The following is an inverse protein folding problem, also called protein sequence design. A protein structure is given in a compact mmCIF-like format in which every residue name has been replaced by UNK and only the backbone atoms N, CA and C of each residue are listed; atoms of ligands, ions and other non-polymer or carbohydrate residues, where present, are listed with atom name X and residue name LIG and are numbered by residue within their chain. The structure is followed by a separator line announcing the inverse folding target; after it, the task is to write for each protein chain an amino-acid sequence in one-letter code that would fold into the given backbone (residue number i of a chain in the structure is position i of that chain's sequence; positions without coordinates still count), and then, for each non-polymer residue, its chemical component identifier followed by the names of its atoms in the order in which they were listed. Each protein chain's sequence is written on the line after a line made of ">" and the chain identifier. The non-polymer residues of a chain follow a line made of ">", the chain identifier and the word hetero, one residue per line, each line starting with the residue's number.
data_IF_274118198905
#
_entry.id   IF_274118198905
#
_cell.length_a   1.000
_cell.length_b   1.000
_cell.length_c   1.000
_cell.angle_alpha   90.00
_cell.angle_beta   90.00
_cell.angle_gamma   90.00
#
_symmetry.space_group_name_H-M   'P 1'
#
loop_
_entity.id
_entity.type
_entity.pdbx_description
1 polymer ?
#
# COMPACT_ATOMS: atom_id res chain seq x y z
N UNK A 1 -16.25 -5.86 -43.98
CA UNK A 1 -16.88 -5.30 -43.21
C UNK A 1 -16.06 -4.06 -42.79
N UNK A 2 -16.73 -3.05 -42.28
CA UNK A 2 -15.51 -2.08 -41.31
C UNK A 2 -16.36 -2.97 -40.27
N UNK A 3 -14.98 -2.65 -39.50
CA UNK A 3 -15.09 -2.91 -37.92
C UNK A 3 -16.02 -1.83 -37.14
N UNK A 4 -16.79 -2.27 -36.76
CA UNK A 4 -18.05 -1.42 -35.78
C UNK A 4 -17.01 -0.30 -34.72
N UNK A 5 -15.79 -1.08 -34.34
CA UNK A 5 -15.46 -0.38 -33.25
C UNK A 5 -14.17 0.55 -33.47
N UNK A 6 -13.63 1.65 -32.78
CA UNK A 6 -13.13 2.17 -32.69
C UNK A 6 -11.73 1.80 -31.93
N UNK A 7 -11.31 0.94 -32.53
CA UNK A 7 -9.94 -0.05 -31.97
C UNK A 7 -8.64 0.78 -32.28
N UNK A 8 -7.88 0.57 -31.00
CA UNK A 8 -6.89 1.63 -31.52
C UNK A 8 -5.63 0.67 -32.10
N UNK A 9 -4.75 1.53 -33.57
CA UNK A 9 -4.05 1.03 -33.50
C UNK A 9 -2.77 -0.07 -33.29
N UNK A 10 -2.16 -0.39 -33.59
CA UNK A 10 -1.07 -1.19 -33.30
C UNK A 10 0.24 -0.31 -32.67
N UNK A 11 0.77 1.11 -33.54
CA UNK A 11 1.15 2.03 -33.08
C UNK A 11 0.39 2.91 -32.04
N UNK A 12 -0.23 2.70 -31.36
CA UNK A 12 -0.92 3.54 -30.78
C UNK A 12 -1.27 2.70 -29.52
N UNK A 13 -1.22 1.56 -29.30
CA UNK A 13 -1.09 -0.09 -28.92
C UNK A 13 0.31 0.54 -27.97
N UNK A 14 1.26 0.27 -28.87
CA UNK A 14 2.81 0.01 -28.54
C UNK A 14 3.21 1.76 -27.87
N UNK A 15 2.75 3.11 -28.45
CA UNK A 15 3.06 3.86 -27.46
C UNK A 15 2.04 4.13 -26.24
N UNK A 16 1.20 4.06 -26.10
CA UNK A 16 0.51 3.44 -24.72
C UNK A 16 1.18 2.80 -23.63
N UNK A 17 1.68 1.43 -24.21
CA UNK A 17 2.65 0.99 -23.52
C UNK A 17 4.01 1.49 -23.33
N UNK A 18 4.81 1.82 -24.25
CA UNK A 18 5.82 2.54 -24.16
C UNK A 18 5.83 3.66 -22.85
N UNK A 19 4.83 4.62 -23.01
CA UNK A 19 5.01 5.74 -21.91
C UNK A 19 4.87 5.45 -20.48
N UNK A 20 4.48 4.16 -20.49
CA UNK A 20 4.63 3.66 -18.76
C UNK A 20 5.56 2.49 -18.24
N UNK A 21 6.30 2.67 -19.29
CA UNK A 21 7.73 0.98 -19.47
C UNK A 21 7.09 -0.38 -19.08
N UNK A 22 6.10 -0.43 -20.09
CA UNK A 22 5.07 -1.38 -19.89
C UNK A 22 4.88 -1.95 -18.69
N UNK A 23 4.77 -1.04 -17.67
CA UNK A 23 4.02 -1.20 -16.60
C UNK A 23 2.13 -0.78 -16.57
N UNK A 24 1.26 -1.50 -15.27
CA UNK A 24 -0.15 -1.36 -15.63
C UNK A 24 -0.46 -0.13 -15.21
N UNK A 25 -1.26 0.49 -15.63
CA UNK A 25 -1.49 2.03 -15.09
C UNK A 25 -2.55 2.43 -14.01
N UNK A 26 -2.89 1.09 -13.32
CA UNK A 26 -3.79 1.05 -12.08
C UNK A 26 -2.33 1.31 -10.96
N UNK A 27 -2.79 2.41 -10.09
CA UNK A 27 -1.81 3.01 -9.14
C UNK A 27 -1.45 1.59 -7.98
N UNK A 28 -2.47 0.76 -7.60
CA UNK A 28 -2.48 -0.28 -6.63
C UNK A 28 -1.73 -1.40 -7.43
N UNK A 29 -1.63 -1.34 -8.69
CA UNK A 29 -1.08 -2.62 -9.42
C UNK A 29 0.37 -2.60 -9.66
N UNK A 30 0.25 -1.70 -10.91
CA UNK A 30 1.87 -1.33 -11.38
C UNK A 30 2.37 -2.10 -11.90
N UNK A 31 2.60 -3.61 -11.93
CA UNK A 31 2.82 -4.59 -12.31
C UNK A 31 3.36 -4.96 -13.79
N UNK A 32 4.74 -5.57 -14.50
CA UNK A 32 5.23 -5.04 -15.50
C UNK A 32 4.57 -6.49 -16.47
N UNK A 33 3.80 -5.84 -17.55
CA UNK A 33 2.86 -6.83 -18.40
C UNK A 33 3.45 -7.07 -19.55
N UNK A 34 4.77 -7.33 -19.17
CA UNK A 34 5.60 -7.76 -21.03
C UNK A 34 6.53 -8.67 -20.12
N UNK A 35 7.33 -9.42 -20.77
CA UNK A 35 8.78 -10.23 -20.36
C UNK A 35 9.17 -11.43 -21.51
N UNK A 36 9.96 -11.77 -21.08
CA UNK A 36 10.79 -12.72 -22.80
C UNK A 36 9.88 -13.58 -22.08
N UNK A 37 10.05 -14.70 -23.33
CA UNK A 37 9.16 -15.82 -24.05
C UNK A 37 10.28 -16.84 -23.76
N UNK A 38 9.94 -17.87 -23.64
CA UNK A 38 10.79 -19.12 -24.06
C UNK A 38 11.03 -19.63 -25.16
N UNK A 39 10.33 -18.96 -26.45
CA UNK A 39 10.71 -18.89 -27.44
C UNK A 39 11.67 -16.90 -27.68
N UNK A 40 12.87 -17.26 -28.46
CA UNK A 40 13.42 -16.24 -28.52
C UNK A 40 12.82 -14.82 -29.18
N UNK A 41 12.42 -15.53 -30.13
CA UNK A 41 11.47 -14.52 -31.23
C UNK A 41 10.52 -14.06 -30.86
N UNK A 42 10.16 -14.33 -29.35
CA UNK A 42 8.63 -13.68 -28.79
C UNK A 42 8.67 -12.91 -27.13
N UNK A 43 7.77 -12.67 -27.71
CA UNK A 43 7.37 -11.76 -25.88
C UNK A 43 6.14 -12.51 -25.22
N UNK A 44 6.21 -12.49 -23.74
CA UNK A 44 4.95 -12.80 -22.91
C UNK A 44 4.27 -11.22 -22.84
N UNK A 45 3.13 -10.83 -23.20
CA UNK A 45 2.26 -9.82 -23.07
C UNK A 45 1.34 -9.82 -22.68
N UNK A 46 0.76 -9.77 -20.98
CA UNK A 46 -0.30 -9.80 -20.51
C UNK A 46 -0.75 -8.20 -20.49
N UNK A 47 -0.17 -7.35 -21.33
CA UNK A 47 -0.65 -5.49 -21.35
C UNK A 47 -1.72 -5.35 -22.55
N UNK A 48 -3.05 -4.78 -21.66
CA UNK A 48 -3.80 -4.50 -23.32
C UNK A 48 -4.06 -2.76 -23.15
N UNK A 49 -4.39 -1.94 -24.12
CA UNK A 49 -4.50 -0.81 -24.51
C UNK A 49 -6.09 -0.83 -24.14
N UNK A 50 -6.27 -0.02 -23.10
CA UNK A 50 -7.90 0.00 -22.49
C UNK A 50 -8.64 0.92 -22.88
N UNK A 51 -9.95 1.39 -23.65
CA UNK A 51 -10.34 2.95 -24.36
C UNK A 51 -10.73 3.67 -22.45
N UNK A 52 -10.87 4.66 -22.09
CA UNK A 52 -11.09 5.38 -21.13
C UNK A 52 -12.57 6.02 -21.70
N UNK A 53 -13.25 5.94 -22.16
CA UNK A 53 -14.74 6.32 -22.44
C UNK A 53 -14.90 5.30 -24.33
N UNK A 54 -15.49 4.16 -24.47
CA UNK A 54 -15.58 3.16 -25.27
C UNK A 54 -15.53 3.66 -26.51
N UNK A 55 -14.79 2.58 -26.91
CA UNK A 55 -14.43 2.70 -28.55
C UNK A 55 -15.90 2.55 -29.59
N UNK A 56 -16.82 2.19 -29.00
CA UNK A 56 -18.21 1.87 -29.38
C UNK A 56 -20.37 2.26 -28.75
N UNK A 57 -20.86 2.54 -29.07
CA UNK A 57 -21.78 2.78 -28.43
C UNK A 57 -22.12 1.59 -27.29
N UNK A 58 -22.57 1.86 -26.47
CA UNK A 58 -23.40 0.49 -25.76
C UNK A 58 -21.84 -0.45 -24.84
N UNK A 59 -20.80 0.44 -24.79
CA UNK A 59 -19.94 0.68 -23.84
C UNK A 59 -19.48 1.75 -22.89
N UNK A 60 -18.81 0.29 -21.47
CA UNK A 60 -18.34 1.66 -20.73
C UNK A 60 -18.09 2.64 -21.17
N UNK A 61 -18.89 3.56 -20.58
CA UNK A 61 -18.21 5.04 -20.52
C UNK A 61 -18.35 5.51 -21.66
N UNK A 62 -19.17 5.20 -22.42
CA UNK A 62 -19.21 5.90 -23.96
C UNK A 62 -19.35 7.01 -24.15
N UNK A 63 -18.96 7.81 -24.54
CA UNK A 63 -19.23 9.26 -24.77
C UNK A 63 -19.70 9.77 -25.85
N UNK A 64 -20.85 10.01 -26.67
CA UNK A 64 -21.58 10.48 -27.93
C UNK A 64 -21.17 12.14 -28.17
N UNK A 65 -20.22 12.65 -27.49
CA UNK A 65 -19.59 13.60 -28.08
C UNK A 65 -18.38 13.52 -28.65
N UNK A 66 -18.03 12.51 -28.47
CA UNK A 66 -16.31 12.10 -28.99
C UNK A 66 -16.64 11.89 -30.68
N UNK A 67 -15.76 12.08 -31.07
CA UNK A 67 -15.26 11.23 -32.58
C UNK A 67 -15.22 10.62 -32.59
N UNK A 68 -14.68 9.63 -34.12
CA UNK A 68 -13.95 8.34 -34.19
C UNK A 68 -12.17 8.54 -33.83
N UNK A 69 -12.22 9.44 -33.97
CA UNK A 69 -10.35 9.56 -33.91
C UNK A 69 -9.82 10.03 -32.90
N UNK A 70 -11.02 10.97 -31.80
CA UNK A 70 -11.02 10.92 -30.47
C UNK A 70 -10.68 9.70 -30.07
N UNK A 71 -12.38 8.94 -30.16
CA UNK A 71 -12.33 7.69 -29.29
C UNK A 71 -10.76 6.49 -29.55
N UNK A 72 -9.98 7.03 -30.65
CA UNK A 72 -8.87 6.14 -31.42
C UNK A 72 -7.38 6.69 -30.84
N UNK A 73 -7.65 7.93 -29.98
CA UNK A 73 -6.47 8.80 -29.73
C UNK A 73 -5.73 8.63 -28.94
N UNK A 74 -4.44 8.84 -28.57
CA UNK A 74 -3.81 8.46 -27.55
C UNK A 74 -4.22 8.55 -25.99
N UNK A 75 -4.94 10.23 -25.88
CA UNK A 75 -5.48 10.44 -24.74
C UNK A 75 -6.91 10.07 -24.23
N UNK A 76 -7.26 9.23 -24.95
CA UNK A 76 -8.42 8.01 -24.29
C UNK A 76 -8.20 6.54 -23.96
N UNK A 77 -6.59 6.53 -24.42
CA UNK A 77 -6.22 5.24 -24.05
C UNK A 77 -5.22 5.40 -23.20
N UNK A 78 -5.50 4.11 -21.87
CA UNK A 78 -4.66 3.77 -20.77
C UNK A 78 -4.11 2.51 -20.99
N UNK A 79 -2.69 2.17 -20.29
CA UNK A 79 -2.22 1.06 -20.64
C UNK A 79 -2.17 -0.09 -19.36
N UNK A 80 -2.82 -1.17 -19.42
CA UNK A 80 -3.24 -1.51 -18.09
C UNK A 80 -2.87 -3.34 -18.47
N UNK A 81 -2.91 -4.14 -16.90
CA UNK A 81 -2.98 -5.71 -17.46
C UNK A 81 -4.54 -5.86 -17.52
N UNK A 82 -4.42 -7.40 -18.25
CA UNK A 82 -5.66 -7.74 -18.52
C UNK A 82 -6.96 -8.07 -17.17
N UNK A 83 -6.37 -7.86 -16.48
CA UNK A 83 -7.15 -8.13 -15.01
C UNK A 83 -7.68 -7.05 -14.69
N UNK A 84 -6.85 -5.86 -14.29
CA UNK A 84 -7.20 -4.24 -14.38
C UNK A 84 -8.12 -3.94 -15.38
N UNK A 85 -7.52 -3.71 -16.31
CA UNK A 85 -8.49 -4.08 -17.86
C UNK A 85 -10.42 -4.41 -17.89
N UNK A 86 -9.78 -5.62 -17.55
CA UNK A 86 -11.65 -6.37 -16.97
C UNK A 86 -12.40 -5.72 -15.65
N UNK A 87 -10.97 -5.69 -15.06
CA UNK A 87 -12.28 -4.69 -12.97
C UNK A 87 -12.70 -3.49 -13.63
N UNK A 88 -12.11 -2.34 -14.77
CA UNK A 88 -12.25 -0.94 -14.93
C UNK A 88 -14.03 -1.34 -15.62
N UNK A 89 -13.74 -2.17 -16.73
CA UNK A 89 -15.49 -2.23 -17.27
C UNK A 89 -16.17 -3.22 -16.70
N UNK A 90 -15.76 -3.86 -15.63
CA UNK A 90 -17.29 -4.54 -14.52
C UNK A 90 -17.49 -3.34 -13.61
N UNK A 91 -16.95 -2.45 -13.13
CA UNK A 91 -17.30 -1.78 -12.64
C UNK A 91 -17.23 -0.15 -13.12
N UNK A 92 -18.09 0.48 -13.86
CA UNK A 92 -17.89 2.04 -14.16
C UNK A 92 -18.03 3.09 -13.31
N UNK A 93 -18.96 2.84 -12.54
CA UNK A 93 -18.99 3.92 -11.35
C UNK A 93 -18.02 3.83 -10.17
N UNK A 94 -17.30 2.97 -9.81
CA UNK A 94 -16.08 2.90 -9.33
C UNK A 94 -14.71 3.81 -10.05
N UNK A 95 -14.89 3.55 -11.54
CA UNK A 95 -13.91 3.54 -12.62
C UNK A 95 -14.42 4.52 -13.36
N UNK A 96 -14.83 6.15 -13.43
CA UNK A 96 -15.20 6.82 -14.02
C UNK A 96 -14.49 7.06 -15.00
N UNK A 97 -14.21 8.03 -16.38
CA UNK A 97 -13.17 8.32 -16.87
C UNK A 97 -12.24 9.14 -16.39
N UNK A 98 -12.40 10.40 -14.98
CA UNK A 98 -11.77 10.70 -15.05
C UNK A 98 -11.01 10.40 -14.12
N UNK A 99 -10.91 8.96 -13.36
CA UNK A 99 -10.31 8.16 -12.23
C UNK A 99 -9.38 7.35 -13.54
N UNK A 100 -9.40 6.94 -14.46
CA UNK A 100 -8.69 6.51 -15.47
C UNK A 100 -7.78 7.48 -16.05
N UNK A 101 -8.14 8.77 -16.27
CA UNK A 101 -7.33 9.97 -16.68
C UNK A 101 -6.17 10.36 -15.91
N UNK A 102 -6.75 10.19 -14.26
CA UNK A 102 -6.05 10.26 -13.41
C UNK A 102 -4.48 9.40 -13.15
N UNK A 103 -5.11 7.84 -13.23
CA UNK A 103 -4.36 6.80 -13.11
C UNK A 103 -3.34 7.00 -14.42
N UNK A 104 -3.93 7.34 -15.86
CA UNK A 104 -2.89 7.42 -17.28
C UNK A 104 -1.95 8.22 -16.62
N UNK A 105 -2.20 9.63 -16.06
CA UNK A 105 -1.40 10.90 -15.75
C UNK A 105 -0.11 10.10 -14.49
N UNK A 106 -0.72 9.90 -13.67
CA UNK A 106 0.68 9.07 -12.68
C UNK A 106 1.27 7.50 -13.08
N UNK A 107 0.69 7.32 -14.11
CA UNK A 107 1.58 5.82 -14.46
C UNK A 107 2.74 6.64 -15.37
N UNK A 108 2.00 7.78 -16.15
CA UNK A 108 3.49 8.37 -17.06
C UNK A 108 4.25 8.83 -16.28
N UNK A 109 4.18 9.77 -14.96
CA UNK A 109 4.91 10.52 -14.14
C UNK A 109 5.71 9.83 -13.65
N UNK A 110 5.38 8.61 -13.02
CA UNK A 110 6.26 7.56 -12.58
C UNK A 110 6.89 6.83 -13.53
N UNK A 111 6.93 6.62 -14.57
CA UNK A 111 7.40 6.61 -15.68
C UNK A 111 8.78 7.67 -15.95
N UNK A 112 8.25 8.37 -16.22
CA UNK A 112 9.52 9.73 -15.97
C UNK A 112 10.83 9.65 -14.67
N UNK A 113 9.84 9.41 -13.53
CA UNK A 113 10.72 9.02 -12.21
C UNK A 113 11.64 8.21 -12.66
N UNK A 114 11.06 6.57 -13.23
CA UNK A 114 12.20 5.59 -13.29
C UNK A 114 12.96 5.81 -14.06
N UNK A 115 13.17 6.83 -14.69
CA UNK A 115 13.81 6.63 -16.26
C UNK A 115 15.26 7.68 -15.46
N UNK A 116 14.63 8.77 -14.51
CA UNK A 116 15.09 10.02 -13.68
C UNK A 116 16.16 8.91 -12.75
N UNK A 117 15.46 8.34 -11.88
CA UNK A 117 15.93 8.32 -10.82
C UNK A 117 17.18 6.91 -10.73
N UNK A 118 17.70 6.19 -11.68
CA UNK A 118 17.94 4.94 -11.98
C UNK A 118 19.27 5.13 -11.43
N UNK A 119 20.07 5.10 -10.42
CA UNK A 119 21.33 4.87 -9.43
C UNK A 119 21.08 3.89 -8.69
N UNK A 120 21.48 2.58 -9.09
CA UNK A 120 21.36 1.69 -7.72
C UNK A 120 22.15 2.07 -6.59
N UNK A 121 22.50 2.72 -6.13
CA UNK A 121 23.41 3.81 -4.93
C UNK A 121 22.15 4.37 -4.42
N UNK A 122 21.54 5.08 -5.06
CA UNK A 122 20.41 5.87 -4.97
C UNK A 122 19.13 5.23 -4.03
N UNK A 123 18.86 4.35 -4.65
CA UNK A 123 17.65 3.49 -4.00
C UNK A 123 17.75 3.04 -3.02
N UNK A 124 19.09 2.06 -3.02
CA UNK A 124 19.36 1.84 -1.30
C UNK A 124 19.36 3.37 -0.55
N UNK A 125 19.88 3.93 -0.93
CA UNK A 125 20.44 5.17 0.16
C UNK A 125 18.56 5.82 0.58
N UNK A 126 17.84 5.87 -0.38
CA UNK A 126 16.26 6.85 -0.59
C UNK A 126 15.26 5.34 0.23
N UNK A 127 15.41 3.98 0.29
CA UNK A 127 14.97 2.82 1.29
C UNK A 127 15.50 2.98 2.51
N UNK A 128 16.98 3.01 2.97
CA UNK A 128 17.59 3.07 3.92
C UNK A 128 16.88 4.22 4.92
N UNK A 129 16.75 5.48 4.17
CA UNK A 129 16.23 6.76 4.43
C UNK A 129 14.37 6.42 5.68
N UNK A 130 13.80 5.72 4.82
CA UNK A 130 12.63 5.51 4.95
C UNK A 130 12.17 4.76 6.06
N UNK A 131 13.08 3.63 5.77
CA UNK A 131 13.17 2.30 6.71
C UNK A 131 13.83 3.10 8.24
N UNK A 132 14.48 4.07 8.15
CA UNK A 132 15.14 4.73 9.26
C UNK A 132 13.80 5.55 10.22
N UNK A 133 12.58 6.06 9.45
CA UNK A 133 11.06 6.79 9.63
C UNK A 133 10.73 5.81 9.91
N UNK A 134 10.07 4.31 9.39
CA UNK A 134 9.50 3.58 9.83
C UNK A 134 10.17 3.31 11.35
N UNK A 135 11.22 2.64 11.53
CA UNK A 135 11.88 2.53 12.93
C UNK A 135 11.05 3.51 13.75
N UNK A 136 11.22 4.59 13.57
CA UNK A 136 10.62 5.58 14.64
C UNK A 136 9.21 6.05 15.17
N UNK A 137 8.36 5.16 13.96
CA UNK A 137 7.26 5.31 14.03
C UNK A 137 6.60 3.65 15.36
N UNK A 138 8.04 3.19 15.15
CA UNK A 138 7.50 1.57 16.65
C UNK A 138 8.36 2.28 17.78
N UNK A 139 9.04 3.32 17.75
CA UNK A 139 9.51 4.00 19.63
C UNK A 139 8.20 4.48 20.30
N UNK A 140 7.56 3.74 20.32
CA UNK A 140 6.27 4.07 21.82
C UNK A 140 6.19 3.26 22.48
N UNK A 141 5.00 3.24 23.56
CA UNK A 141 4.78 2.42 24.83
C UNK A 141 4.09 1.42 23.79
N UNK A 142 3.48 1.28 23.17
CA UNK A 142 2.52 0.56 22.75
C UNK A 142 3.01 -1.09 21.95
N UNK A 143 4.45 -0.65 21.14
CA UNK A 143 5.29 -1.66 20.99
C UNK A 143 6.41 -2.30 21.87
N UNK A 144 6.46 -1.16 23.44
CA UNK A 144 7.79 -1.64 24.38
C UNK A 144 7.10 -2.51 25.69
N UNK A 145 5.82 -2.01 25.76
CA UNK A 145 5.09 -2.09 27.43
C UNK A 145 4.33 -3.52 26.62
N UNK A 146 4.05 -4.37 28.10
CA UNK A 146 3.14 -5.72 28.11
C UNK A 146 1.96 -4.84 27.90
N UNK A 147 0.66 -5.74 27.19
CA UNK A 147 -0.57 -5.14 26.89
C UNK A 147 -1.43 -5.09 28.50
N UNK A 148 -0.92 -5.70 29.29
CA UNK A 148 -1.63 -5.68 30.13
C UNK A 148 -1.29 -4.25 31.46
N UNK A 149 -0.15 -3.73 31.06
CA UNK A 149 1.09 -2.42 31.58
C UNK A 149 0.80 -1.19 30.66
N UNK A 150 -0.35 -1.66 29.42
CA UNK A 150 -0.55 -0.25 28.77
C UNK A 150 -1.67 0.43 29.65
N UNK A 151 -1.37 1.54 29.40
CA UNK A 151 -2.14 2.73 29.88
C UNK A 151 -3.85 2.63 29.53
N UNK A 152 -4.12 3.15 28.65
CA UNK A 152 -5.69 3.23 28.57
C UNK A 152 -5.59 2.45 26.75
N UNK A 153 -6.18 1.55 26.91
CA UNK A 153 -6.42 0.91 25.83
C UNK A 153 -7.36 1.69 24.52
N UNK A 154 -7.97 3.08 24.34
CA UNK A 154 -7.72 3.77 23.98
C UNK A 154 -6.99 4.53 23.08
N UNK A 155 -5.71 4.91 24.00
CA UNK A 155 -4.56 5.34 23.21
C UNK A 155 -3.87 4.32 22.55
N UNK A 156 -3.99 3.29 22.91
CA UNK A 156 -3.51 2.15 22.77
C UNK A 156 -3.70 1.61 20.99
N UNK A 157 -5.07 1.91 21.28
CA UNK A 157 -5.66 1.62 19.41
C UNK A 157 -5.19 2.84 18.83
N UNK A 158 -5.49 3.98 19.48
CA UNK A 158 -4.61 5.27 18.71
C UNK A 158 -3.63 5.16 18.00
N UNK A 159 -2.92 4.45 19.01
CA UNK A 159 -1.24 4.43 18.84
C UNK A 159 -0.55 3.42 17.38
N UNK A 160 -1.82 2.60 17.81
CA UNK A 160 -1.61 1.65 16.40
C UNK A 160 -2.22 2.13 15.44
N UNK A 161 -3.32 2.64 15.49
CA UNK A 161 -3.78 3.57 14.27
C UNK A 161 -2.90 4.36 13.52
N UNK A 162 -2.12 5.28 14.19
CA UNK A 162 -1.50 6.70 14.23
C UNK A 162 0.11 5.41 13.20
N UNK A 163 -0.04 4.53 13.43
CA UNK A 163 1.33 3.78 13.34
C UNK A 163 1.10 3.33 11.81
N UNK A 164 -0.27 2.73 11.56
CA UNK A 164 -0.81 2.18 10.36
C UNK A 164 -0.52 3.28 9.18
N UNK A 165 -1.44 4.64 9.62
CA UNK A 165 -1.01 5.72 9.09
C UNK A 165 -0.14 6.73 8.61
N UNK A 166 1.16 6.34 9.77
CA UNK A 166 2.76 6.46 9.40
C UNK A 166 3.28 5.68 7.93
N UNK A 167 3.39 4.33 8.03
CA UNK A 167 3.27 3.42 7.10
C UNK A 167 2.64 3.56 6.06
N UNK A 168 1.53 3.92 5.90
CA UNK A 168 0.69 3.92 4.80
C UNK A 168 0.90 5.28 3.63
N UNK A 169 1.43 6.47 4.83
CA UNK A 169 1.25 8.32 4.21
C UNK A 169 2.74 8.46 4.40
N UNK A 170 3.43 8.13 5.36
CA UNK A 170 4.80 8.79 5.49
C UNK A 170 4.25 10.14 6.36
N UNK A 171 3.30 10.02 7.69
CA UNK A 171 2.94 11.35 8.08
C UNK A 171 2.93 10.47 9.40
N UNK A 172 4.06 11.07 11.03
CA UNK A 172 3.74 10.63 11.70
C UNK A 172 3.23 12.35 12.70
N UNK A 173 2.59 11.52 13.18
CA UNK A 173 1.70 13.01 14.44
C UNK A 173 1.60 12.46 15.56
N UNK A 174 2.04 13.84 16.50
CA UNK A 174 1.45 13.90 18.15
C UNK A 174 -0.09 13.14 17.92
N UNK A 175 -0.73 12.98 19.66
CA UNK A 175 -1.70 12.61 19.95
C UNK A 175 -2.44 14.36 19.52
N UNK A 176 -2.26 15.56 19.52
CA UNK A 176 -2.90 16.00 19.25
C UNK A 176 -3.46 16.65 17.79
N UNK A 177 -2.42 16.11 17.18
CA UNK A 177 -2.69 15.96 15.38
C UNK A 177 -1.51 16.98 14.67
N UNK A 178 -0.20 17.12 15.46
CA UNK A 178 0.36 18.39 15.02
C UNK A 178 1.51 17.30 14.72
N UNK A 179 2.24 17.44 13.14
CA UNK A 179 2.85 16.54 12.03
C UNK A 179 4.57 16.82 12.94
N UNK A 180 4.99 15.67 13.39
CA UNK A 180 6.24 15.08 13.93
C UNK A 180 7.23 14.84 13.03
N UNK A 181 6.97 14.41 11.61
CA UNK A 181 8.11 14.19 10.75
C UNK A 181 6.84 13.77 9.92
N UNK A 182 7.80 13.67 8.13
CA UNK A 182 6.91 13.61 7.13
C UNK A 182 7.95 12.49 6.04
N UNK A 183 7.54 11.74 5.49
CA UNK A 183 8.14 10.86 4.66
C UNK A 183 7.16 10.37 3.70
N UNK A 184 7.57 9.29 2.77
CA UNK A 184 6.83 8.79 1.50
C UNK A 184 6.49 7.44 2.13
N UNK A 185 5.27 7.02 1.67
CA UNK A 185 4.89 5.29 2.26
C UNK A 185 5.10 4.86 1.84
N UNK A 186 5.15 3.25 2.71
CA UNK A 186 5.37 2.41 2.30
C UNK A 186 5.50 1.76 0.45
N UNK A 187 4.59 2.04 -0.50
CA UNK A 187 4.38 1.68 -1.36
C UNK A 187 5.35 2.29 -2.56
N UNK A 188 6.33 3.34 -1.93
CA UNK A 188 7.37 3.78 -2.83
C UNK A 188 8.67 3.14 -2.66
N UNK A 189 8.98 2.41 -1.12
CA UNK A 189 10.02 1.85 -1.15
C UNK A 189 10.44 0.51 -2.32
N UNK A 190 11.17 0.95 -3.00
CA UNK A 190 11.82 0.12 -4.09
C UNK A 190 12.06 -1.47 -3.96
N UNK A 191 12.77 -1.87 -2.76
CA UNK A 191 13.31 -2.91 -2.29
C UNK A 191 12.12 -3.97 -2.50
N UNK A 192 11.54 -4.91 -3.19
CA UNK A 192 10.19 -5.80 -2.92
C UNK A 192 10.03 -6.46 -2.19
N UNK A 193 11.24 -7.08 -1.41
CA UNK A 193 10.99 -8.21 0.09
C UNK A 193 11.10 -7.03 0.93
N UNK A 194 11.32 -5.76 1.05
CA UNK A 194 11.09 -4.86 2.77
C UNK A 194 10.12 -4.25 2.31
N UNK A 195 9.35 -3.95 0.98
CA UNK A 195 7.93 -3.62 1.06
C UNK A 195 6.73 -4.25 1.38
N UNK A 196 7.46 -5.77 0.76
CA UNK A 196 6.25 -6.89 1.23
C UNK A 196 6.13 -7.54 2.89
N UNK A 197 7.15 -7.00 3.72
CA UNK A 197 7.95 -7.31 4.57
C UNK A 197 6.82 -6.04 5.40
N UNK A 198 6.56 -4.56 4.86
CA UNK A 198 6.03 -3.63 5.66
C UNK A 198 4.82 -3.74 5.39
N UNK A 199 4.06 -4.54 4.39
CA UNK A 199 2.94 -4.87 3.99
C UNK A 199 2.08 -6.05 5.08
N UNK A 200 2.96 -6.57 5.50
CA UNK A 200 2.84 -8.19 6.44
C UNK A 200 2.40 -7.26 7.65
N UNK A 201 3.61 -6.47 8.45
CA UNK A 201 3.52 -5.71 9.72
C UNK A 201 2.39 -4.56 9.49
N UNK A 202 1.46 -3.87 8.08
CA UNK A 202 0.61 -3.43 8.59
C UNK A 202 -0.71 -4.11 8.58
N UNK A 203 -0.64 -5.25 7.98
CA UNK A 203 -1.89 -6.64 8.51
C UNK A 203 -1.71 -7.05 9.87
N UNK A 204 -1.11 -7.35 10.31
CA UNK A 204 -0.80 -7.43 11.49
C UNK A 204 -1.04 -6.74 12.77
N UNK A 205 -0.89 -5.30 12.36
CA UNK A 205 -1.44 -4.01 12.86
C UNK A 205 -3.12 -3.94 13.00
N UNK A 206 -3.55 -3.92 11.88
CA UNK A 206 -4.96 -4.42 11.71
C UNK A 206 -5.45 -4.96 12.57
N UNK A 207 -4.64 -5.99 12.30
CA UNK A 207 -5.57 -7.25 13.12
C UNK A 207 -5.65 -7.04 14.76
N UNK A 208 -4.48 -6.80 15.11
CA UNK A 208 -4.28 -5.76 16.60
C UNK A 208 -5.86 -5.22 17.25
N UNK A 209 -5.81 -4.15 16.24
CA UNK A 209 -6.99 -2.97 15.99
C UNK A 209 -8.53 -3.92 16.10
N UNK A 210 -8.86 -5.25 15.33
CA UNK A 210 -9.56 -5.55 14.98
C UNK A 210 -9.69 -6.54 16.19
N UNK A 211 -8.63 -7.01 16.80
CA UNK A 211 -9.14 -8.11 18.10
C UNK A 211 -9.38 -7.44 19.17
N UNK A 212 -8.83 -6.32 19.65
CA UNK A 212 -9.21 -5.43 20.29
C UNK A 212 -10.14 -4.85 20.42
N UNK A 213 -11.18 -4.43 19.01
CA UNK A 213 -12.78 -4.58 18.89
C UNK A 213 -13.61 -5.50 19.41
N UNK A 214 -13.41 -6.35 18.80
CA UNK A 214 -14.18 -7.79 19.55
C UNK A 214 -13.77 -7.91 20.98
N UNK A 215 -12.28 -8.01 21.37
CA UNK A 215 -12.41 -8.64 23.15
C UNK A 215 -13.39 -6.68 23.69
N UNK A 216 -13.44 -5.67 23.47
CA UNK A 216 -14.49 -4.88 23.86
C UNK A 216 -15.53 -5.21 23.87
N UNK A 217 -15.84 -5.91 22.83
CA UNK A 217 -17.70 -6.35 22.71
C UNK A 217 -18.10 -7.30 23.27
N UNK A 218 -16.84 -8.39 23.58
CA UNK A 218 -17.18 -9.66 23.99
C UNK A 218 -16.57 -9.28 26.02
N UNK A 219 -16.41 -8.03 26.67
CA UNK A 219 -15.48 -7.85 27.41
C UNK A 219 -15.17 -8.59 27.93
N UNK A 220 -13.85 -9.16 27.22
CA UNK A 220 -12.53 -9.79 27.21
C UNK A 220 -11.52 -9.06 27.93
N UNK A 221 -11.57 -7.44 28.50
CA UNK A 221 -11.11 -7.35 29.21
C UNK A 221 -11.91 -6.34 30.04
N UNK A 222 -11.98 -5.89 31.50
CA UNK A 222 -12.81 -4.67 32.50
C UNK A 222 -11.78 -3.71 32.60
N UNK A 223 -12.50 -3.01 32.48
CA UNK A 223 -12.21 -1.11 32.93
C UNK A 223 -12.55 -0.92 34.08
N UNK A 224 -11.43 -0.44 35.26
CA UNK A 224 -11.85 -0.37 36.53
C UNK A 224 -11.27 1.40 36.53
N UNK A 225 -12.13 2.13 37.20
CA UNK A 225 -11.81 3.08 37.21
C UNK A 225 -11.80 3.60 39.20
N UNK A 226 -10.66 3.88 39.02
CA UNK A 226 -10.49 3.88 40.81
C UNK A 226 -9.57 5.66 40.91
N UNK A 227 -9.97 6.64 41.58
CA UNK A 227 -9.85 8.19 42.04
C UNK A 227 -8.79 8.67 40.32
N UNK A 228 -10.04 8.76 39.66
CA UNK A 228 -9.52 9.10 38.35
C UNK A 228 -8.58 8.74 37.16
N UNK A 229 -8.14 7.76 38.11
CA UNK A 229 -7.45 6.59 37.04
C UNK A 229 -8.04 5.39 36.54
N UNK A 230 -8.00 5.26 35.21
CA UNK A 230 -8.63 4.14 34.54
C UNK A 230 -7.47 3.19 34.30
N UNK A 231 -7.67 1.73 34.54
CA UNK A 231 -7.28 0.69 34.36
C UNK A 231 -7.87 -0.63 33.64
N UNK A 232 -6.84 -1.09 32.88
CA UNK A 232 -7.64 -2.07 31.33
C UNK A 232 -7.26 -3.22 32.26
N UNK A 233 -7.80 -4.49 32.92
CA UNK A 233 -7.18 -5.95 33.08
C UNK A 233 -7.74 -6.92 32.03
N UNK A 234 -6.94 -7.79 31.33
CA UNK A 234 -7.52 -9.06 30.73
C UNK A 234 -7.85 -9.89 31.57
N UNK A 235 -9.11 -10.62 31.39
CA UNK A 235 -9.67 -11.84 32.00
C UNK A 235 -8.97 -13.02 31.92
N UNK A 236 -8.40 -12.96 30.02
CA UNK A 236 -8.17 -13.99 29.40
C UNK A 236 -6.59 -14.04 29.06
N UNK A 237 -5.49 -14.68 29.44
CA UNK A 237 -4.41 -14.60 29.53
C UNK A 237 -3.97 -15.11 28.30
N UNK A 238 -4.78 -16.14 27.19
CA UNK A 238 -4.36 -16.25 25.97
C UNK A 238 -4.26 -14.93 25.13
N UNK A 239 -5.72 -13.96 25.29
CA UNK A 239 -5.66 -13.16 24.40
C UNK A 239 -4.65 -11.87 25.21
N UNK A 240 -4.31 -11.61 26.24
CA UNK A 240 -2.88 -11.04 26.61
C UNK A 240 -1.75 -11.44 25.96
N UNK A 241 -1.65 -12.93 26.22
CA UNK A 241 -0.41 -13.10 25.25
C UNK A 241 -0.40 -13.17 23.90
N UNK A 242 -1.49 -13.35 23.04
CA UNK A 242 -1.65 -13.35 21.61
C UNK A 242 -1.04 -11.34 21.09
N UNK A 243 -2.18 -10.46 21.74
CA UNK A 243 -1.58 -9.27 21.90
C UNK A 243 -0.03 -8.85 21.82
N UNK A 244 0.80 -9.74 23.10
CA UNK A 244 2.22 -9.56 23.31
C UNK A 244 2.91 -10.08 21.98
N UNK A 245 2.48 -11.25 21.42
CA UNK A 245 3.22 -11.91 20.58
C UNK A 245 3.45 -11.56 19.54
N UNK A 246 2.34 -11.13 19.13
CA UNK A 246 1.70 -10.57 17.61
C UNK A 246 2.41 -9.05 17.73
N UNK A 247 2.90 -8.33 18.61
CA UNK A 247 3.29 -7.55 18.76
C UNK A 247 5.17 -7.48 18.27
N UNK A 248 5.17 -8.26 18.90
CA UNK A 248 6.94 -8.72 19.03
C UNK A 248 7.18 -9.61 17.57
N UNK A 249 6.18 -10.05 16.89
CA UNK A 249 6.34 -10.59 15.71
C UNK A 249 6.60 -9.50 14.77
N UNK A 250 5.84 -8.42 14.95
CA UNK A 250 5.88 -7.08 13.90
C UNK A 250 7.46 -6.85 14.42
N UNK A 251 7.94 -6.82 15.13
CA UNK A 251 8.95 -5.90 15.64
C UNK A 251 9.78 -6.43 15.11
N UNK A 252 10.18 -8.18 15.08
CA UNK A 252 10.87 -8.83 14.31
C UNK A 252 11.35 -9.18 13.17
N UNK A 253 9.99 -8.80 12.27
CA UNK A 253 9.91 -8.17 10.91
C UNK A 253 10.65 -6.88 10.54
N UNK A 254 9.94 -6.28 11.44
CA UNK A 254 11.18 -5.02 10.79
C UNK A 254 12.81 -4.99 11.16
N UNK A 255 13.11 -5.84 12.51
CA UNK A 255 14.55 -5.83 12.64
C UNK A 255 14.90 -6.91 11.67
N UNK A 256 14.33 -7.84 10.99
CA UNK A 256 14.93 -8.08 9.86
C UNK A 256 15.32 -7.14 8.81
N UNK A 257 14.36 -6.04 8.41
CA UNK A 257 14.58 -5.15 7.29
C UNK A 257 15.70 -4.30 7.80
N UNK A 258 15.70 -3.99 9.38
CA UNK A 258 16.96 -3.41 9.40
C UNK A 258 18.47 -4.19 9.12
N UNK A 259 18.68 -5.53 9.54
CA UNK A 259 19.90 -6.02 9.49
C UNK A 259 20.22 -6.02 8.21
N UNK A 260 19.17 -6.12 6.95
CA UNK A 260 19.61 -6.04 5.41
C UNK A 260 19.73 -4.65 5.20
N UNK A 261 19.17 -3.68 5.58
CA UNK A 261 19.44 -2.40 5.60
C UNK A 261 21.01 -1.82 6.07
N UNK A 262 21.63 -2.51 6.87
CA UNK A 262 22.54 -2.31 7.84
C UNK A 262 22.58 -1.02 8.45
N UNK A 263 21.30 -1.01 9.34
CA UNK A 263 20.96 -0.52 10.33
C UNK A 263 21.18 -0.86 11.85
N UNK A 264 20.83 -0.67 12.88
CA UNK A 264 20.85 -1.15 14.16
C UNK A 264 19.82 -1.59 14.18
N UNK A 265 19.66 -3.30 14.92
CA UNK A 265 18.94 -3.92 15.38
C UNK A 265 17.97 -3.32 16.36
N UNK A 266 16.69 -3.58 16.31
CA UNK A 266 15.80 -3.40 17.32
C UNK A 266 15.83 -4.19 18.32
N UNK A 267 16.12 -4.28 19.65
CA UNK A 267 16.66 -5.01 21.00
C UNK A 267 15.25 -4.76 21.18
N UNK A 268 14.48 -6.43 22.23
CA UNK A 268 13.57 -6.22 22.40
C UNK A 268 13.85 -6.48 24.03
N UNK A 269 13.40 -5.78 25.04
CA UNK A 269 13.60 -5.92 26.56
C UNK A 269 12.39 -6.90 26.66
N UNK A 270 12.44 -7.85 26.51
CA UNK A 270 11.16 -8.69 27.35
C UNK A 270 12.13 -8.28 29.09
N UNK A 271 10.95 -7.53 29.57
CA UNK A 271 10.57 -7.40 31.19
C UNK A 271 9.44 -8.23 31.28
N UNK A 272 9.88 -9.29 31.99
CA UNK A 272 9.48 -10.77 32.49
C UNK A 272 9.25 -10.18 34.26
N UNK A 273 8.29 -9.62 34.08
CA UNK A 273 8.47 -8.65 35.13
C UNK A 273 7.71 -10.26 35.90
N UNK A 274 8.93 -10.95 37.06
CA UNK A 274 8.55 -12.02 37.66
C UNK A 274 8.17 -11.20 38.69
N UNK A 275 6.49 -10.97 39.31
CA UNK A 275 6.01 -11.20 40.24
C UNK A 275 5.79 -12.11 41.21
#
# INVERSE_FOLDING_TARGET
>A
MANPRDDFSSKTKNILAKRVGFRCSNPNCRKLTCGANESPEKVTNIGVAAHIAAAAKGGPRYDECMSPDERKSLSNGIWLCQSCSKLIDVDETRYPAEVLMKWKAIAEDLAILDVETNSPAGNISQDKELIKFYVQCFDRPAFQDDICQEGRMEDFDKAIEDTIVALNTGILRTRDGAIIKQAEGKSVIQNPDWREKLDNISEMLVSIRRRLKIAKVEHAYTVNETGGDVFYCFRDDELAEWFNLTRREILKVLSSICREVGIRELHFWSRRYRW
#
